data_IF_120320360993
#
_entry.id   IF_120320360993
#
_cell.length_a   1.000
_cell.length_b   1.000
_cell.length_c   1.000
_cell.angle_alpha   90.00
_cell.angle_beta   90.00
_cell.angle_gamma   90.00
#
_symmetry.space_group_name_H-M   'P 1'
#
loop_
_entity.id
_entity.type
_entity.pdbx_description
1 polymer ?
#
# COMPACT_ATOMS: atom_id res chain seq x y z
N UNK A 1 27.46 7.91 0.27
CA UNK A 1 26.49 8.85 -0.30
C UNK A 1 25.53 10.12 0.62
N UNK A 2 25.48 11.36 0.41
CA UNK A 2 24.57 12.58 0.84
C UNK A 2 23.41 12.49 0.09
N UNK A 3 22.48 12.10 0.82
CA UNK A 3 20.97 12.46 -0.28
C UNK A 3 20.72 13.73 -0.45
N UNK A 4 20.70 13.83 -2.20
CA UNK A 4 20.37 14.90 -2.52
C UNK A 4 18.70 15.41 -2.80
N UNK A 5 18.71 16.48 -2.28
CA UNK A 5 17.65 17.19 -2.24
C UNK A 5 16.43 17.38 -2.79
N UNK A 6 16.96 17.57 -4.12
CA UNK A 6 15.94 17.62 -5.19
C UNK A 6 15.41 16.22 -4.98
N UNK A 7 15.95 14.77 -5.06
CA UNK A 7 15.34 13.43 -4.96
C UNK A 7 14.35 13.34 -3.38
N UNK A 8 14.97 14.01 -2.87
CA UNK A 8 14.20 14.10 -1.11
C UNK A 8 13.16 14.70 -1.49
N UNK A 9 12.91 15.73 -1.88
CA UNK A 9 11.80 16.90 -2.27
C UNK A 9 10.88 15.98 -3.09
N UNK A 10 11.27 15.66 -3.98
CA UNK A 10 10.41 14.51 -5.12
C UNK A 10 9.79 13.07 -4.00
N UNK A 11 10.76 12.44 -3.74
CA UNK A 11 9.65 11.29 -2.65
C UNK A 11 8.73 12.50 -1.67
N UNK A 12 9.01 13.17 -1.00
CA UNK A 12 8.22 13.71 0.07
C UNK A 12 6.80 14.44 -0.87
N UNK A 13 6.57 15.14 -2.10
CA UNK A 13 5.80 15.25 -2.70
C UNK A 13 4.52 13.95 -3.45
N UNK A 14 5.89 13.00 -3.54
CA UNK A 14 4.92 11.71 -3.77
C UNK A 14 4.17 10.91 -2.58
N UNK A 15 4.86 11.41 -1.60
CA UNK A 15 4.42 10.31 -0.19
C UNK A 15 3.35 11.14 0.27
N UNK A 16 2.93 12.41 -0.01
CA UNK A 16 2.14 13.71 0.46
C UNK A 16 0.94 13.20 -0.59
N UNK A 17 1.17 12.90 -1.83
CA UNK A 17 -0.10 13.06 -2.65
C UNK A 17 -0.82 11.82 -2.39
N UNK A 18 0.39 10.72 -1.56
CA UNK A 18 -0.47 9.24 -2.30
C UNK A 18 -1.15 9.60 -0.22
N UNK A 19 -0.52 9.89 0.73
CA UNK A 19 -0.70 10.26 1.92
C UNK A 19 -2.26 10.65 1.58
N UNK A 20 -2.47 11.85 0.84
CA UNK A 20 -4.04 12.43 0.70
C UNK A 20 -5.07 11.10 0.40
N UNK A 21 -4.39 10.89 -1.20
CA UNK A 21 -5.47 10.19 -1.70
C UNK A 21 -5.61 8.67 -0.77
N UNK A 22 -4.85 7.88 0.37
CA UNK A 22 -5.04 7.26 0.95
C UNK A 22 -6.29 7.65 2.08
N UNK A 23 -5.56 8.48 2.90
CA UNK A 23 -6.82 9.55 4.12
C UNK A 23 -8.40 9.72 3.40
N UNK A 24 -8.29 10.42 2.30
CA UNK A 24 -9.50 10.99 1.53
C UNK A 24 -10.49 8.90 1.58
N UNK A 25 -9.61 8.31 0.78
CA UNK A 25 -10.37 6.97 0.84
C UNK A 25 -10.68 6.08 2.44
N UNK A 26 -9.63 6.49 3.13
CA UNK A 26 -10.50 5.80 4.35
C UNK A 26 -11.42 6.76 5.61
N UNK A 27 -11.34 8.03 5.39
CA UNK A 27 -12.33 9.07 5.95
C UNK A 27 -13.64 8.42 5.08
N UNK A 28 -13.92 8.31 3.51
CA UNK A 28 -14.82 7.89 3.13
C UNK A 28 -15.59 6.91 3.92
N UNK A 29 -14.65 6.11 4.07
CA UNK A 29 -15.73 4.33 4.53
C UNK A 29 -15.65 4.84 6.22
N UNK A 30 -14.68 5.50 7.14
CA UNK A 30 -15.52 5.98 8.11
C UNK A 30 -16.58 6.34 8.45
N UNK A 31 -16.65 7.41 7.22
CA UNK A 31 -18.49 7.70 6.95
C UNK A 31 -19.31 6.84 6.93
N UNK A 32 -19.39 6.05 6.00
CA UNK A 32 -20.14 5.18 6.13
C UNK A 32 -20.37 4.23 7.77
N UNK A 33 -19.57 4.03 8.21
CA UNK A 33 -19.15 3.00 9.29
C UNK A 33 -20.30 3.70 10.30
N UNK A 34 -20.23 5.12 10.53
CA UNK A 34 -21.05 5.80 11.28
C UNK A 34 -22.61 5.45 11.37
N UNK A 35 -22.68 5.28 9.65
CA UNK A 35 -24.30 4.90 9.58
C UNK A 35 -24.32 3.80 9.10
N UNK A 36 -23.83 2.70 9.72
CA UNK A 36 -23.61 1.25 9.55
C UNK A 36 -25.12 1.09 10.58
N UNK A 37 -25.98 0.28 9.75
CA UNK A 37 -26.91 -0.75 10.64
C UNK A 37 -26.80 -2.01 11.09
N UNK A 38 -25.99 -2.41 10.91
CA UNK A 38 -25.76 -3.99 10.87
C UNK A 38 -24.54 -4.40 11.44
N UNK A 39 -24.14 -5.29 12.23
CA UNK A 39 -22.18 -5.66 11.94
C UNK A 39 -22.07 -6.50 11.05
N UNK A 40 -22.55 -6.73 9.62
CA UNK A 40 -22.13 -6.87 8.76
C UNK A 40 -21.79 -5.60 7.65
N UNK A 41 -22.32 -4.73 7.57
CA UNK A 41 -22.22 -3.47 7.16
C UNK A 41 -20.74 -2.67 7.84
N UNK A 42 -20.44 -3.08 9.00
CA UNK A 42 -19.43 -2.57 9.81
C UNK A 42 -18.20 -3.22 9.60
N UNK A 43 -18.35 -5.04 9.21
CA UNK A 43 -17.44 -6.23 8.73
C UNK A 43 -17.16 -5.28 7.47
N UNK A 44 -18.14 -5.37 6.86
CA UNK A 44 -16.93 -5.12 5.44
C UNK A 44 -16.75 -3.85 5.17
N UNK A 45 -17.02 -2.88 5.69
CA UNK A 45 -16.13 -1.36 5.65
C UNK A 45 -14.89 -0.98 6.55
N UNK A 46 -15.06 -2.54 7.30
CA UNK A 46 -13.64 -2.51 8.24
C UNK A 46 -12.89 -3.81 7.47
N UNK A 47 -13.03 -4.20 6.43
CA UNK A 47 -12.43 -5.04 5.53
C UNK A 47 -11.90 -3.87 4.20
N UNK A 48 -12.55 -3.33 4.14
CA UNK A 48 -12.21 -2.39 2.93
C UNK A 48 -10.85 -1.32 3.40
N UNK A 49 -11.61 -0.82 4.85
CA UNK A 49 -10.38 0.14 5.36
C UNK A 49 -8.95 -0.45 5.32
N UNK A 50 -8.81 -2.42 5.90
CA UNK A 50 -7.64 -2.64 5.83
C UNK A 50 -7.01 -2.87 4.20
N UNK A 51 -7.84 -2.96 3.45
CA UNK A 51 -7.63 -3.46 2.00
C UNK A 51 -6.79 -2.04 1.62
N UNK A 52 -7.40 -0.69 1.91
CA UNK A 52 -7.01 0.44 1.51
C UNK A 52 -5.40 0.61 2.13
N UNK A 53 -5.34 0.02 3.53
CA UNK A 53 -4.20 0.25 4.44
C UNK A 53 -2.88 -0.30 3.91
N UNK A 54 -3.35 -1.82 3.05
CA UNK A 54 -1.94 -2.81 2.53
C UNK A 54 -1.86 -1.95 0.87
N UNK A 55 -2.96 -1.47 0.27
CA UNK A 55 -2.46 -1.65 -0.89
C UNK A 55 -1.75 0.38 -0.84
N UNK A 56 -1.86 0.93 -0.32
CA UNK A 56 -1.27 2.48 0.16
C UNK A 56 0.07 2.39 0.25
N UNK A 57 0.77 1.62 0.81
CA UNK A 57 2.10 0.86 1.23
C UNK A 57 2.85 1.51 -0.23
N UNK A 58 4.04 2.73 0.72
CA UNK A 58 4.46 3.50 -0.68
C UNK A 58 5.82 2.99 -0.86
N UNK A 59 5.53 1.51 -1.77
CA UNK A 59 6.43 0.39 -1.78
C UNK A 59 6.97 0.81 -3.81
N UNK A 60 6.53 1.91 -4.28
CA UNK A 60 6.66 2.42 -5.94
C UNK A 60 7.97 2.91 -6.59
N UNK A 61 7.94 2.74 -7.69
CA UNK A 61 9.44 3.22 -8.23
C UNK A 61 9.49 5.23 -8.62
N UNK A 62 8.22 5.45 -7.81
CA UNK A 62 8.15 6.87 -7.26
C UNK A 62 8.13 7.48 -6.23
N UNK A 63 8.94 6.64 -5.22
CA UNK A 63 8.73 6.86 -3.94
C UNK A 63 10.47 6.38 -3.41
N UNK A 64 11.02 5.58 -4.38
CA UNK A 64 12.28 5.12 -4.80
C UNK A 64 13.13 6.23 -4.94
N UNK A 65 14.48 6.40 -3.35
CA UNK A 65 15.07 7.45 -3.80
C UNK A 65 15.96 6.91 -5.28
N UNK A 66 16.76 5.81 -5.56
CA UNK A 66 17.34 5.50 -6.63
C UNK A 66 16.82 5.63 -7.93
N UNK A 67 15.70 5.04 -7.48
CA UNK A 67 14.39 5.10 -8.86
C UNK A 67 14.21 6.40 -9.18
N UNK A 68 13.66 7.36 -8.68
CA UNK A 68 13.82 8.86 -8.95
C UNK A 68 15.17 9.34 -9.62
N UNK A 69 16.39 8.74 -8.75
CA UNK A 69 17.83 9.38 -8.70
C UNK A 69 18.22 9.16 -10.49
N UNK A 70 17.90 8.10 -11.07
CA UNK A 70 18.03 7.16 -12.17
C UNK A 70 16.73 7.26 -12.91
N UNK A 71 15.76 7.65 -13.01
CA UNK A 71 14.80 7.88 -14.06
C UNK A 71 15.58 9.05 -14.91
N UNK A 72 16.15 8.02 -16.42
CA UNK A 72 15.83 8.93 -17.61
C UNK A 72 14.79 8.61 -18.67
N UNK A 73 13.78 8.81 -18.83
CA UNK A 73 12.29 8.57 -19.79
C UNK A 73 11.80 7.46 -19.55
N UNK A 74 11.32 6.37 -20.70
CA UNK A 74 10.38 5.53 -20.53
C UNK A 74 10.86 4.53 -20.56
N UNK A 75 12.19 4.11 -20.16
CA UNK A 75 12.79 2.71 -20.06
C UNK A 75 12.50 2.98 -18.41
N UNK A 76 12.81 1.47 -17.85
CA UNK A 76 12.63 1.56 -16.50
C UNK A 76 14.23 1.50 -16.12
N UNK A 77 14.51 2.40 -14.96
CA UNK A 77 15.38 2.93 -14.21
C UNK A 77 16.60 2.13 -14.33
N UNK A 78 17.41 2.09 -15.06
CA UNK A 78 18.93 1.22 -15.51
C UNK A 78 19.74 0.56 -13.94
N UNK A 79 18.81 0.01 -13.62
CA UNK A 79 18.75 -1.00 -12.30
C UNK A 79 19.90 -1.82 -12.03
N UNK A 80 21.25 -1.78 -13.00
CA UNK A 80 22.23 -2.28 -13.21
C UNK A 80 23.29 -1.22 -12.56
N UNK A 81 22.77 0.20 -12.63
CA UNK A 81 23.86 1.08 -11.86
C UNK A 81 22.81 1.29 -10.08
N UNK A 82 21.90 1.07 -10.09
CA UNK A 82 20.95 0.93 -8.61
C UNK A 82 21.68 0.44 -7.14
N UNK A 83 22.32 1.58 -6.68
CA UNK A 83 23.25 1.00 -5.21
C UNK A 83 22.10 0.17 -4.23
N UNK A 84 21.24 0.26 -4.03
CA UNK A 84 20.26 -0.58 -3.74
C UNK A 84 19.97 -2.09 -4.14
N UNK A 85 20.62 -1.95 -5.84
CA UNK A 85 19.98 -3.30 -6.14
C UNK A 85 21.39 -4.14 -5.87
N UNK A 86 22.41 -3.57 -5.66
CA UNK A 86 23.82 -4.12 -5.01
C UNK A 86 23.32 -5.29 -4.38
N UNK A 87 22.62 -4.41 -2.96
CA UNK A 87 22.45 -5.14 -1.32
C UNK A 87 21.22 -5.69 -1.35
N UNK A 88 20.04 -5.82 -2.31
CA UNK A 88 18.51 -6.02 -2.28
C UNK A 88 18.69 -6.97 -3.37
N UNK A 89 19.32 -6.90 -4.58
CA UNK A 89 18.90 -7.53 -5.65
C UNK A 89 18.13 -6.48 -6.46
N UNK A 90 17.66 -7.02 -7.96
CA UNK A 90 16.98 -6.02 -8.90
C UNK A 90 15.40 -6.42 -8.47
N UNK A 91 14.92 -5.20 -8.52
CA UNK A 91 13.77 -5.32 -7.44
C UNK A 91 12.46 -6.12 -8.34
N UNK A 92 12.29 -6.30 -9.72
CA UNK A 92 11.86 -7.16 -10.99
C UNK A 92 12.19 -8.26 -10.27
N UNK A 93 13.14 -8.51 -9.87
CA UNK A 93 13.77 -10.20 -10.34
C UNK A 93 13.23 -10.51 -8.63
N UNK A 94 12.74 -11.93 -9.45
CA UNK A 94 11.89 -12.80 -7.96
C UNK A 94 13.53 -13.26 -7.21
N UNK A 95 13.24 -12.97 -5.49
CA UNK A 95 13.65 -13.64 -4.63
C UNK A 95 14.74 -11.80 -4.09
N UNK A 96 14.84 -11.42 -4.82
CA UNK A 96 14.97 -9.76 -4.26
C UNK A 96 14.09 -9.18 -3.49
N UNK A 97 14.82 -8.53 -2.31
CA UNK A 97 14.56 -7.96 -1.08
C UNK A 97 13.02 -7.08 -1.03
N UNK A 98 12.89 -6.57 -2.29
CA UNK A 98 11.68 -5.56 -2.85
C UNK A 98 10.73 -6.46 -3.01
N UNK A 99 11.09 -7.65 -3.80
CA UNK A 99 9.90 -8.52 -4.42
C UNK A 99 9.23 -9.04 -3.26
N UNK A 100 10.06 -9.62 -2.41
CA UNK A 100 9.71 -10.65 -0.89
C UNK A 100 8.28 -9.63 0.34
N UNK A 101 8.88 -8.32 0.06
CA UNK A 101 8.37 -7.58 0.61
C UNK A 101 7.11 -7.09 -0.16
N UNK A 102 7.29 -6.82 -1.21
CA UNK A 102 6.01 -6.66 -2.29
C UNK A 102 5.19 -7.63 -2.55
N UNK A 103 5.36 -9.36 -2.42
CA UNK A 103 4.70 -10.47 -2.27
C UNK A 103 4.04 -10.88 -1.00
N UNK A 104 5.02 -10.32 -0.31
CA UNK A 104 4.32 -10.23 1.15
C UNK A 104 2.88 -9.71 1.52
N UNK A 105 3.12 -8.44 0.68
CA UNK A 105 2.21 -7.24 1.03
C UNK A 105 0.39 -7.80 0.37
N UNK A 106 1.08 -8.06 -0.72
CA UNK A 106 0.01 -8.55 -1.74
C UNK A 106 -1.08 -9.77 -1.21
N UNK A 107 0.22 -10.73 -0.66
CA UNK A 107 0.07 -11.89 -0.15
C UNK A 107 -1.31 -11.73 1.39
N UNK A 108 -0.92 -10.57 2.04
CA UNK A 108 -1.78 -10.05 2.89
C UNK A 108 -2.78 -9.44 2.45
N UNK A 109 -2.94 -8.43 1.47
CA UNK A 109 -4.22 -8.27 1.01
C UNK A 109 -5.08 -9.39 0.59
N UNK A 110 -4.47 -9.97 -0.31
CA UNK A 110 -5.26 -11.56 -0.73
C UNK A 110 -6.22 -11.96 0.57
N UNK A 111 -5.41 -12.13 1.86
CA UNK A 111 -5.82 -12.79 2.75
C UNK A 111 -6.82 -12.08 3.41
N UNK A 112 -6.78 -10.24 3.75
CA UNK A 112 -7.64 -9.77 4.15
C UNK A 112 -8.91 -9.56 3.36
N UNK A 113 -8.97 -10.01 1.79
CA UNK A 113 -9.97 -9.58 0.79
C UNK A 113 -10.72 -11.41 1.28
N UNK A 114 -9.89 -12.35 1.32
CA UNK A 114 -10.63 -13.85 1.45
C UNK A 114 -10.94 -14.31 2.83
N UNK A 115 -10.54 -13.73 4.01
CA UNK A 115 -10.48 -14.17 5.25
C UNK A 115 -11.05 -13.50 6.01
N UNK A 116 -10.72 -12.07 5.96
CA UNK A 116 -11.71 -11.23 7.45
C UNK A 116 -12.94 -10.51 7.26
N UNK A 117 -13.66 -11.45 6.13
CA UNK A 117 -15.28 -11.40 6.21
C UNK A 117 -15.40 -11.85 5.11
N UNK A 118 -16.55 -12.91 5.20
CA UNK A 118 -16.66 -14.39 4.22
C UNK A 118 -18.13 -14.17 3.79
N UNK A 119 -19.08 -13.45 4.56
CA UNK A 119 -20.45 -12.42 4.18
C UNK A 119 -21.43 -13.83 5.86
N UNK A 120 -20.60 -13.93 6.55
CA UNK A 120 -21.11 -15.05 7.61
C UNK A 120 -22.24 -13.60 8.05
N UNK A 121 -23.67 -14.42 8.20
CA UNK A 121 -24.49 -13.42 9.04
C UNK A 121 -24.68 -13.96 10.73
N UNK A 122 -24.64 -12.34 11.43
CA UNK A 122 -24.28 -12.30 12.95
C UNK A 122 -25.80 -12.03 13.69
N UNK A 123 -26.45 -13.02 14.04
CA UNK A 123 -27.61 -12.67 14.95
C UNK A 123 -27.79 -11.83 15.86
N UNK A 124 -28.79 -10.62 15.73
CA UNK A 124 -29.04 -9.79 16.75
C UNK A 124 -29.54 -10.37 17.71
N UNK A 125 -28.90 -10.51 19.20
CA UNK A 125 -29.29 -10.66 20.38
C UNK A 125 -30.39 -9.89 20.85
N UNK A 126 -32.02 -10.46 20.72
CA UNK A 126 -32.71 -9.87 21.18
C UNK A 126 -32.77 -9.67 22.64
N UNK A 127 -32.17 -9.09 23.32
CA UNK A 127 -31.83 -8.31 24.51
C UNK A 127 -33.71 -8.51 25.34
N UNK A 128 -33.59 -9.42 25.80
CA UNK A 128 -34.83 -10.53 26.85
C UNK A 128 -34.59 -9.63 28.24
#
# INVERSE_FOLDING_TARGET
MKAEKKIVDKIVENLQSRLGDFTSEVERYIKHLKDAKTVEEVMILKRRILEAWVSSIPLWSDTCYFCIKYKSGLVYPDCECCQYAEHHGICVEKGSSWHKINSLRWKLYDLIVDEYYKGEVYEQETNK
#
